data_IF_258526441253
#
_entry.id   IF_258526441253
#
_cell.length_a   1.000
_cell.length_b   1.000
_cell.length_c   1.000
_cell.angle_alpha   90.00
_cell.angle_beta   90.00
_cell.angle_gamma   90.00
#
_symmetry.space_group_name_H-M   'P 1'
#
loop_
_entity.id
_entity.type
_entity.pdbx_description
1 polymer ?
#
# COMPACT_ATOMS: atom_id res chain seq x y z
N UNK A 1 -8.61 18.32 -20.68
CA UNK A 1 -7.70 17.34 -20.56
C UNK A 1 -7.35 16.25 -20.58
N UNK A 2 -6.55 15.13 -21.48
CA UNK A 2 -6.45 14.16 -21.42
C UNK A 2 -5.26 14.02 -20.97
N UNK A 3 -5.13 13.30 -19.78
CA UNK A 3 -3.98 12.40 -19.08
C UNK A 3 -3.13 12.31 -20.50
N UNK A 4 -2.23 13.09 -20.89
CA UNK A 4 -1.53 11.74 -22.00
C UNK A 4 -0.93 10.65 -21.26
N UNK A 5 -1.45 9.64 -21.65
CA UNK A 5 -0.81 8.43 -21.47
C UNK A 5 0.89 8.17 -21.41
N UNK A 6 1.10 7.66 -20.68
CA UNK A 6 2.50 7.39 -20.15
C UNK A 6 3.46 6.82 -21.39
N UNK A 7 4.07 8.02 -21.88
CA UNK A 7 5.08 8.44 -23.12
C UNK A 7 6.41 7.18 -22.36
N UNK A 8 6.05 5.73 -22.33
CA UNK A 8 7.09 4.87 -22.11
C UNK A 8 9.02 4.73 -22.58
N UNK A 9 8.72 5.23 -23.56
CA UNK A 9 9.38 5.81 -24.67
C UNK A 9 10.96 6.88 -24.42
N UNK A 10 10.92 7.66 -23.53
CA UNK A 10 11.92 8.35 -23.38
C UNK A 10 12.31 7.99 -21.83
N UNK A 11 13.16 7.54 -21.79
CA UNK A 11 13.88 7.26 -20.54
C UNK A 11 14.62 7.92 -19.82
N UNK A 12 13.61 8.34 -18.69
CA UNK A 12 14.16 9.47 -18.06
C UNK A 12 12.88 10.04 -17.39
N UNK A 13 13.00 10.05 -16.03
CA UNK A 13 12.49 10.75 -14.85
C UNK A 13 11.54 12.23 -14.95
N UNK A 14 11.29 12.18 -16.59
CA UNK A 14 10.84 14.10 -16.40
C UNK A 14 9.18 14.17 -16.26
N UNK A 15 9.64 14.86 -15.00
CA UNK A 15 7.71 14.61 -13.89
C UNK A 15 8.44 15.47 -12.42
N UNK A 16 7.60 16.19 -11.61
CA UNK A 16 7.75 17.06 -10.37
C UNK A 16 6.77 15.50 -9.92
N UNK A 17 6.90 14.64 -8.78
CA UNK A 17 6.92 13.75 -8.29
C UNK A 17 5.82 14.68 -7.10
N UNK A 18 4.53 14.68 -6.68
CA UNK A 18 3.55 15.27 -6.13
C UNK A 18 4.05 14.42 -4.21
N UNK A 19 5.04 15.09 -3.46
CA UNK A 19 5.53 14.65 -2.25
C UNK A 19 4.54 14.46 -1.40
N UNK A 20 3.65 15.81 -1.06
CA UNK A 20 2.76 15.71 -0.07
C UNK A 20 1.08 14.56 -0.68
N UNK A 21 1.31 14.48 -1.42
CA UNK A 21 0.23 12.69 -1.88
C UNK A 21 1.04 11.72 -1.61
N UNK A 22 2.66 11.36 -1.62
CA UNK A 22 3.11 10.20 -1.66
C UNK A 22 2.97 10.36 0.67
N UNK A 23 3.32 11.57 1.33
CA UNK A 23 3.46 11.79 2.41
C UNK A 23 2.10 11.23 2.84
N UNK A 24 0.66 11.64 2.31
CA UNK A 24 -0.66 11.29 2.57
C UNK A 24 -0.71 9.72 2.41
N UNK A 25 -0.40 8.85 1.89
CA UNK A 25 -0.75 7.64 0.52
C UNK A 25 0.18 7.24 2.26
N UNK A 26 1.45 7.55 2.51
CA UNK A 26 2.18 6.73 3.44
C UNK A 26 1.27 6.55 4.67
N UNK A 27 0.40 7.59 5.53
CA UNK A 27 -0.10 8.05 6.86
C UNK A 27 -1.26 6.73 6.43
N UNK A 28 -2.27 6.80 5.30
CA UNK A 28 -3.20 6.36 5.09
C UNK A 28 -3.63 4.53 4.58
N UNK A 29 -2.84 4.03 3.77
CA UNK A 29 -2.64 2.86 3.19
C UNK A 29 -2.97 1.52 4.05
N UNK A 30 -2.52 1.94 5.31
CA UNK A 30 -2.30 1.07 6.14
C UNK A 30 -3.48 1.48 7.38
N UNK A 31 -3.91 2.31 7.38
CA UNK A 31 -4.94 3.11 8.65
C UNK A 31 -6.56 2.12 8.74
N UNK A 32 -6.53 1.73 7.63
CA UNK A 32 -7.99 0.61 8.22
C UNK A 32 -7.70 -0.58 8.85
N UNK A 33 -6.51 -0.94 9.00
CA UNK A 33 -5.71 -2.22 9.40
C UNK A 33 -6.34 -1.86 11.52
N UNK A 34 -6.62 -0.82 11.79
CA UNK A 34 -7.22 -0.56 12.52
C UNK A 34 -8.71 -0.95 13.07
N UNK A 35 -8.95 -1.04 11.93
CA UNK A 35 -10.54 -1.48 12.24
C UNK A 35 -10.85 -2.93 11.72
N UNK A 36 -9.86 -3.76 11.18
CA UNK A 36 -9.78 -5.40 10.85
C UNK A 36 -9.92 -6.47 12.11
N UNK A 37 -9.46 -5.67 13.42
CA UNK A 37 -9.46 -6.31 14.74
C UNK A 37 -10.64 -5.17 15.87
N UNK A 38 -10.77 -6.01 16.80
CA UNK A 38 -11.56 -5.60 18.13
C UNK A 38 -11.05 -6.38 19.13
N UNK A 39 -10.62 -5.70 20.27
CA UNK A 39 -10.83 -6.48 21.43
C UNK A 39 -11.72 -6.92 22.26
N UNK A 40 -12.43 -8.29 22.24
CA UNK A 40 -13.42 -8.92 23.18
C UNK A 40 -13.51 -9.80 24.54
N UNK A 41 -13.39 -9.45 25.41
CA UNK A 41 -13.39 -10.25 26.38
C UNK A 41 -11.93 -10.54 26.77
N UNK A 42 -10.64 -10.21 26.22
CA UNK A 42 -9.69 -9.84 26.52
C UNK A 42 -9.10 -10.77 25.63
N UNK A 43 -9.82 -11.09 24.15
CA UNK A 43 -9.71 -11.86 22.78
C UNK A 43 -9.39 -10.89 21.94
N UNK A 44 -8.38 -10.93 21.11
CA UNK A 44 -8.44 -10.22 19.66
C UNK A 44 -9.30 -10.99 18.59
N UNK A 45 -10.54 -10.18 18.56
CA UNK A 45 -11.48 -11.33 17.08
C UNK A 45 -11.77 -10.09 16.34
N UNK A 46 -11.43 -10.45 14.87
CA UNK A 46 -11.95 -9.53 13.80
C UNK A 46 -13.33 -9.08 13.96
N UNK A 47 -13.52 -8.10 13.42
CA UNK A 47 -14.81 -7.41 13.07
C UNK A 47 -15.49 -7.74 12.13
N UNK A 48 -16.77 -7.40 11.92
CA UNK A 48 -17.59 -7.42 10.76
C UNK A 48 -17.03 -7.20 9.22
N UNK A 49 -16.74 -5.71 9.70
CA UNK A 49 -15.74 -5.06 8.46
C UNK A 49 -14.47 -5.94 8.14
N UNK A 50 -13.86 -6.29 8.99
CA UNK A 50 -12.07 -7.05 8.99
C UNK A 50 -12.53 -8.08 8.34
N UNK A 51 -13.80 -8.73 8.92
CA UNK A 51 -14.05 -10.18 7.67
C UNK A 51 -14.42 -10.38 6.59
N UNK A 52 -14.93 -8.92 6.07
CA UNK A 52 -15.64 -9.01 4.75
C UNK A 52 -14.81 -8.20 3.56
N UNK A 53 -14.41 -7.02 4.00
CA UNK A 53 -13.71 -5.79 3.62
C UNK A 53 -11.95 -6.28 3.65
N UNK A 54 -11.53 -5.73 2.77
CA UNK A 54 -10.18 -5.47 2.95
C UNK A 54 -9.49 -4.36 3.99
N UNK A 55 -8.28 -4.34 4.59
CA UNK A 55 -7.58 -3.37 4.78
C UNK A 55 -7.47 -1.94 4.33
N UNK A 56 -7.31 -2.03 3.01
CA UNK A 56 -7.23 -1.32 2.11
C UNK A 56 -8.78 -0.32 1.42
N UNK A 57 -10.20 -1.35 1.25
CA UNK A 57 -11.07 -0.94 1.48
C UNK A 57 -11.73 0.03 2.65
N UNK A 58 -11.36 -0.36 4.13
CA UNK A 58 -11.21 0.15 5.43
C UNK A 58 -10.43 2.17 5.62
N UNK A 59 -9.44 1.64 4.35
CA UNK A 59 -8.68 2.92 4.74
C UNK A 59 -9.03 3.75 3.67
N UNK A 60 -9.78 3.46 2.53
CA UNK A 60 -10.48 4.41 1.69
C UNK A 60 -11.72 4.41 2.06
N UNK A 61 -12.34 4.14 2.84
CA UNK A 61 -13.42 4.24 3.82
C UNK A 61 -12.76 5.59 4.96
N UNK A 62 -12.34 5.44 5.74
CA UNK A 62 -11.74 6.11 6.68
C UNK A 62 -11.27 7.64 6.23
N UNK A 63 -10.65 7.28 5.00
CA UNK A 63 -10.41 8.85 4.26
C UNK A 63 -11.00 9.52 3.74
N UNK A 64 -12.50 8.97 3.14
CA UNK A 64 -13.87 9.24 3.06
C UNK A 64 -14.58 10.19 4.17
N UNK A 65 -14.62 9.48 5.09
CA UNK A 65 -15.24 9.94 6.35
C UNK A 65 -14.50 10.99 6.77
N UNK A 66 -13.02 10.82 6.98
CA UNK A 66 -12.47 12.19 7.40
C UNK A 66 -12.10 13.65 6.17
N UNK A 67 -12.33 13.25 5.17
CA UNK A 67 -12.75 14.63 4.23
C UNK A 67 -13.56 14.99 4.70
N UNK A 68 -14.80 14.22 4.74
CA UNK A 68 -16.65 14.48 4.56
C UNK A 68 -16.74 15.41 6.08
N UNK A 69 -15.79 14.61 7.43
CA UNK A 69 -16.18 15.17 8.70
C UNK A 69 -15.68 16.54 8.84
N UNK A 70 -14.54 16.61 8.57
CA UNK A 70 -13.09 17.93 8.63
C UNK A 70 -13.61 19.19 7.27
N UNK A 71 -15.09 18.88 6.83
CA UNK A 71 -15.03 19.87 5.57
C UNK A 71 -13.99 19.54 4.86
N UNK A 72 -12.84 18.68 4.33
CA UNK A 72 -11.36 19.42 3.75
C UNK A 72 -11.51 19.63 2.13
N UNK A 73 -11.31 20.68 1.84
CA UNK A 73 -11.38 20.86 0.04
C UNK A 73 -10.20 20.24 -0.41
N UNK A 74 -10.89 19.17 -0.96
CA UNK A 74 -10.26 18.47 -2.04
C UNK A 74 -11.27 18.44 -3.36
N UNK A 75 -10.25 18.25 -4.77
CA UNK A 75 -10.62 18.48 -5.63
C UNK A 75 -10.77 16.79 -6.72
N UNK A 76 -11.98 16.64 -6.74
CA UNK A 76 -12.32 15.14 -7.29
C UNK A 76 -11.33 14.81 -7.51
N UNK A 77 -10.50 15.26 -8.85
CA UNK A 77 -8.93 14.63 -8.99
C UNK A 77 -8.34 14.00 -7.94
N UNK A 78 -8.13 14.91 -6.64
CA UNK A 78 -7.25 14.55 -5.89
C UNK A 78 -7.61 13.57 -4.96
N UNK A 79 -9.06 13.53 -4.62
CA UNK A 79 -9.86 12.40 -4.10
C UNK A 79 -9.58 11.01 -4.90
N UNK A 80 -9.72 10.98 -6.04
CA UNK A 80 -9.53 9.63 -7.20
C UNK A 80 -7.98 9.36 -7.08
N UNK A 81 -7.00 10.46 -7.04
CA UNK A 81 -5.48 9.84 -7.07
C UNK A 81 -4.84 9.48 -5.79
N UNK A 82 -5.73 9.99 -4.91
CA UNK A 82 -5.63 9.12 -2.97
C UNK A 82 -6.02 8.04 -3.19
N UNK A 83 -7.36 8.05 -3.46
CA UNK A 83 -7.84 6.63 -3.38
C UNK A 83 -7.23 5.63 -4.38
N UNK A 84 -6.98 5.74 -5.85
CA UNK A 84 -6.14 5.08 -6.38
C UNK A 84 -4.77 4.64 -5.81
N UNK A 85 -3.89 5.43 -5.28
CA UNK A 85 -3.00 5.34 -4.36
C UNK A 85 -2.75 3.62 -3.43
N UNK A 86 -3.97 4.83 -2.50
CA UNK A 86 -4.08 3.80 -1.48
C UNK A 86 -4.52 2.53 -2.28
N UNK A 87 -5.94 2.02 -2.84
CA UNK A 87 -6.28 0.74 -3.43
C UNK A 87 -4.87 -0.04 -4.59
N UNK A 88 -4.10 0.57 -4.90
CA UNK A 88 -2.89 0.23 -5.23
C UNK A 88 -1.78 -0.26 -4.77
N UNK A 89 -1.06 0.03 -3.31
CA UNK A 89 -0.39 0.04 -2.40
C UNK A 89 -1.09 -1.57 -1.60
N UNK A 90 0.28 -1.80 -1.85
CA UNK A 90 0.28 -3.53 -0.50
C UNK A 90 0.71 -4.60 -1.68
N UNK A 91 0.97 -5.80 -1.46
CA UNK A 91 1.57 -7.03 -2.26
C UNK A 91 0.71 -8.16 -3.16
N UNK A 92 -0.68 -7.79 -2.55
CA UNK A 92 -1.61 -8.78 -2.81
C UNK A 92 -2.85 -7.81 -3.60
N UNK A 93 -2.34 -7.01 -3.75
CA UNK A 93 -3.56 -5.53 -4.38
C UNK A 93 -4.27 -5.93 -5.76
N UNK A 94 -5.37 -6.06 -5.94
CA UNK A 94 -5.37 -6.43 -7.82
C UNK A 94 -5.75 -5.22 -8.05
N UNK A 95 -5.83 -3.53 -7.65
CA UNK A 95 -5.23 -2.59 -8.11
C UNK A 95 -4.20 -1.79 -8.64
N UNK A 96 -3.54 -2.25 -10.01
CA UNK A 96 -2.36 -1.81 -10.70
C UNK A 96 -2.11 -0.23 -10.50
N UNK A 97 -0.66 -0.32 -10.00
CA UNK A 97 -0.46 1.00 -9.76
C UNK A 97 -0.25 2.02 -11.11
N UNK A 98 -1.01 3.00 -11.59
CA UNK A 98 -1.19 3.79 -12.64
C UNK A 98 -1.05 4.96 -12.69
N UNK A 99 -0.26 5.59 -11.28
CA UNK A 99 0.63 6.66 -11.19
C UNK A 99 1.60 6.64 -11.13
N UNK A 100 2.89 7.89 -11.18
CA UNK A 100 4.08 7.79 -10.38
C UNK A 100 4.24 7.23 -9.02
N UNK A 101 3.27 8.08 -8.30
CA UNK A 101 3.40 8.11 -7.03
C UNK A 101 2.68 6.72 -6.10
N UNK A 102 1.92 6.33 -6.93
CA UNK A 102 1.22 4.71 -6.84
C UNK A 102 2.14 3.98 -6.87
N UNK A 103 2.90 4.10 -7.92
CA UNK A 103 4.39 2.96 -8.59
C UNK A 103 5.30 3.01 -7.64
N UNK A 104 5.42 4.45 -7.17
CA UNK A 104 7.47 4.66 -6.44
C UNK A 104 6.50 4.06 -4.52
N UNK A 105 5.21 4.50 -4.61
CA UNK A 105 4.88 3.87 -3.03
C UNK A 105 4.55 2.40 -3.11
N UNK A 106 4.59 1.65 -3.62
CA UNK A 106 4.24 0.40 -3.82
C UNK A 106 5.76 -0.88 -3.99
N UNK A 107 7.22 0.27 -4.50
CA UNK A 107 8.37 -0.39 -4.54
C UNK A 107 8.55 -0.06 -3.25
N UNK A 108 8.22 1.02 -2.58
CA UNK A 108 8.66 1.28 -1.42
C UNK A 108 8.44 0.24 -0.23
N UNK A 109 7.11 -0.09 -0.17
CA UNK A 109 6.23 -1.29 0.48
C UNK A 109 7.20 -2.17 0.30
N UNK A 110 7.43 -2.79 -0.81
CA UNK A 110 8.29 -3.80 -1.06
C UNK A 110 9.38 -4.13 -0.93
N UNK A 111 9.95 -2.80 -0.80
CA UNK A 111 11.49 -3.03 -0.85
C UNK A 111 11.13 -3.01 1.39
N UNK A 112 10.49 -2.21 2.14
CA UNK A 112 10.17 -1.97 3.36
C UNK A 112 9.95 -3.72 3.89
N UNK A 113 9.19 -4.62 3.54
CA UNK A 113 9.06 -5.87 3.41
C UNK A 113 9.91 -6.71 3.28
N UNK A 114 10.21 -6.46 2.61
CA UNK A 114 11.67 -7.08 2.08
C UNK A 114 13.50 -6.97 3.25
N UNK A 115 12.92 -5.09 3.58
CA UNK A 115 14.29 -5.12 4.72
C UNK A 115 14.05 -6.19 6.00
N UNK A 116 12.35 -6.07 6.03
CA UNK A 116 12.09 -5.86 7.54
C UNK A 116 11.99 -7.35 7.70
N UNK A 117 11.79 -8.64 6.97
CA UNK A 117 12.27 -10.00 6.49
C UNK A 117 13.84 -10.09 7.10
N UNK A 118 14.63 -9.70 6.13
CA UNK A 118 16.19 -9.70 6.39
C UNK A 118 16.30 -9.34 8.26
N UNK A 119 15.61 -8.22 8.66
CA UNK A 119 15.81 -8.06 10.33
C UNK A 119 15.54 -9.22 10.84
N UNK A 120 14.74 -9.96 10.59
CA UNK A 120 13.76 -10.60 11.34
C UNK A 120 14.48 -12.21 11.08
N UNK A 121 15.05 -12.53 9.88
CA UNK A 121 16.32 -13.37 9.21
C UNK A 121 17.70 -13.76 10.72
N UNK A 122 17.85 -12.40 10.76
CA UNK A 122 19.08 -11.82 11.58
C UNK A 122 19.15 -12.18 12.93
N UNK A 123 17.48 -12.29 13.62
CA UNK A 123 17.23 -12.80 14.92
C UNK A 123 16.58 -14.43 15.00
N UNK A 124 16.34 -14.63 13.71
CA UNK A 124 16.12 -16.28 13.80
C UNK A 124 17.40 -17.16 13.80
N UNK A 125 18.08 -17.92 14.63
CA UNK A 125 18.95 -18.61 14.49
C UNK A 125 18.52 -19.64 13.38
N UNK A 126 19.97 -20.09 12.58
CA UNK A 126 19.76 -20.61 11.33
C UNK A 126 19.28 -22.30 11.42
N UNK A 127 18.17 -22.47 10.92
CA UNK A 127 17.39 -23.62 11.06
C UNK A 127 16.63 -23.12 9.54
N UNK A 128 15.20 -24.45 9.61
CA UNK A 128 14.65 -24.77 8.61
C UNK A 128 13.53 -23.40 7.96
N UNK A 129 13.20 -22.86 9.08
CA UNK A 129 12.77 -21.57 8.36
C UNK A 129 13.57 -20.42 8.04
N UNK A 130 14.91 -20.42 8.03
CA UNK A 130 15.56 -19.49 6.81
C UNK A 130 15.30 -20.25 5.61
N UNK A 131 15.42 -21.14 5.31
CA UNK A 131 14.90 -21.69 4.20
C UNK A 131 13.67 -21.41 3.32
N UNK A 132 12.81 -21.41 4.48
CA UNK A 132 11.43 -20.87 4.09
C UNK A 132 11.65 -19.64 3.98
N UNK A 133 12.21 -18.54 4.67
CA UNK A 133 12.25 -17.05 4.50
C UNK A 133 13.23 -16.49 3.17
N UNK A 134 14.58 -17.37 2.78
CA UNK A 134 14.34 -17.17 1.39
C UNK A 134 13.44 -17.22 -0.08
N UNK A 135 13.05 -18.49 0.21
CA UNK A 135 12.19 -19.16 -0.93
C UNK A 135 10.76 -17.75 -1.31
N UNK A 136 9.90 -17.57 0.03
CA UNK A 136 9.45 -16.47 0.10
C UNK A 136 9.95 -15.22 -0.30
N UNK A 137 11.05 -14.56 -0.70
CA UNK A 137 11.96 -13.32 -0.52
C UNK A 137 11.77 -13.85 -2.07
N UNK A 138 12.78 -14.96 -2.37
CA UNK A 138 12.77 -15.15 -4.13
C UNK A 138 11.73 -14.93 -4.75
N UNK A 139 10.80 -15.39 -4.40
CA UNK A 139 9.01 -15.54 -4.91
C UNK A 139 8.78 -13.65 -4.86
N UNK A 140 9.26 -12.83 -4.15
CA UNK A 140 9.11 -11.04 -4.33
C UNK A 140 9.67 -10.59 -5.16
N UNK A 141 10.80 -11.23 -5.46
CA UNK A 141 11.93 -10.95 -6.43
C UNK A 141 11.94 -11.07 -7.98
N UNK A 142 10.77 -12.12 -8.50
CA UNK A 142 10.63 -12.62 -9.56
C UNK A 142 9.47 -11.71 -10.12
N UNK A 143 10.64 -10.35 -10.77
CA UNK A 143 10.22 -9.24 -11.91
C UNK A 143 9.44 -10.45 -12.62
N UNK A 144 8.05 -10.41 -13.06
CA UNK A 144 6.90 -10.19 -13.92
C UNK A 144 7.99 -10.13 -15.17
N UNK A 145 8.30 -10.54 -16.46
CA UNK A 145 9.21 -10.43 -17.51
C UNK A 145 7.92 -9.69 -17.94
N UNK A 146 7.56 -8.70 -18.09
CA UNK A 146 6.94 -6.93 -19.25
C UNK A 146 7.36 -7.79 -20.41
#
# INVERSE_FOLDING_TARGET
QTYDSWNYNKGGFNGTIDTELLKTIAIFHDAGRAYVYEIQDEMIEKTLEGELLSSTELSVNLLNELINENNIEFSEEQKILLQHCISASGNNSQCLPRTKEAMIFNYIEKLDTIMGNFEYMDKVSIGDDFQRLLDKNYCLMEFEDV
#
